data_IF_546350874171
#
_entry.id   IF_546350874171
#
_cell.length_a   1.000
_cell.length_b   1.000
_cell.length_c   1.000
_cell.angle_alpha   90.00
_cell.angle_beta   90.00
_cell.angle_gamma   90.00
#
_symmetry.space_group_name_H-M   'P 1'
#
loop_
_entity.id
_entity.type
_entity.pdbx_description
1 polymer ?
#
# COMPACT_ATOMS: atom_id res chain seq x y z
N UNK A 1 17.97 20.29 25.56
CA UNK A 1 18.32 19.14 24.85
C UNK A 1 18.01 19.79 23.54
N UNK A 2 18.50 20.00 22.35
CA UNK A 2 17.81 20.37 20.92
C UNK A 2 16.71 19.28 20.71
N UNK A 3 15.39 19.49 19.78
CA UNK A 3 14.61 18.38 19.42
C UNK A 3 15.75 17.32 18.19
N UNK A 4 15.51 16.40 18.73
CA UNK A 4 16.49 15.45 17.52
C UNK A 4 15.10 14.82 16.94
N UNK A 5 15.30 14.87 15.45
CA UNK A 5 14.42 13.93 14.15
C UNK A 5 13.97 13.25 14.87
N UNK A 6 14.63 11.76 15.32
CA UNK A 6 14.76 10.77 15.79
C UNK A 6 13.40 10.72 16.87
N UNK A 7 13.43 11.37 17.71
CA UNK A 7 12.40 11.64 18.78
C UNK A 7 10.93 12.22 18.48
N UNK A 8 11.00 13.14 17.69
CA UNK A 8 9.96 13.59 17.06
C UNK A 8 9.11 12.48 16.30
N UNK A 9 10.51 11.58 15.41
CA UNK A 9 9.55 10.53 14.86
C UNK A 9 8.67 9.47 15.13
N UNK A 10 9.52 9.02 16.20
CA UNK A 10 8.92 7.89 17.70
C UNK A 10 7.76 8.94 17.52
N UNK A 11 7.92 9.97 18.25
CA UNK A 11 6.33 10.37 19.39
C UNK A 11 5.33 10.52 18.16
N UNK A 12 5.83 10.75 17.00
CA UNK A 12 4.37 10.68 15.57
C UNK A 12 3.97 9.62 15.27
N UNK A 13 5.23 8.99 15.21
CA UNK A 13 4.32 7.16 15.08
C UNK A 13 3.25 6.42 16.35
N UNK A 14 3.54 6.97 17.21
CA UNK A 14 3.18 6.28 18.99
C UNK A 14 1.36 7.06 18.80
N UNK A 15 1.62 8.55 18.31
CA UNK A 15 0.38 8.90 18.31
C UNK A 15 -0.30 8.52 17.33
N UNK A 16 0.00 8.09 16.12
CA UNK A 16 -0.69 7.66 14.76
C UNK A 16 -1.35 5.98 15.83
N UNK A 17 -0.31 5.70 16.04
CA UNK A 17 -1.21 4.33 16.89
C UNK A 17 -2.21 4.47 18.43
N UNK A 18 -2.24 5.17 19.21
CA UNK A 18 -3.03 5.69 19.76
C UNK A 18 -4.69 6.09 19.26
N UNK A 19 -4.21 7.07 18.12
CA UNK A 19 -4.99 7.68 17.33
C UNK A 19 -5.01 9.00 17.30
N UNK A 20 -4.12 9.61 17.88
CA UNK A 20 -4.40 11.07 18.07
C UNK A 20 -3.63 11.68 16.91
N UNK A 21 -4.38 11.99 15.70
CA UNK A 21 -3.19 12.13 14.69
C UNK A 21 -3.50 13.21 14.13
N UNK A 22 -3.95 14.15 14.73
CA UNK A 22 -3.32 15.69 14.98
C UNK A 22 -1.88 15.72 15.44
N UNK A 23 -1.85 15.25 16.64
CA UNK A 23 -0.47 14.89 17.36
C UNK A 23 0.46 14.38 16.20
N UNK A 24 0.53 13.22 16.00
CA UNK A 24 0.62 12.75 15.05
C UNK A 24 1.36 13.53 13.19
N UNK A 25 0.59 14.00 12.95
CA UNK A 25 1.01 14.91 11.95
C UNK A 25 1.77 16.04 12.38
N UNK A 26 1.50 16.52 14.07
CA UNK A 26 2.49 18.14 14.34
C UNK A 26 3.95 17.16 14.44
N UNK A 27 4.05 15.96 14.94
CA UNK A 27 5.19 15.19 15.70
C UNK A 27 6.40 14.73 14.65
N UNK A 28 4.83 14.25 13.50
CA UNK A 28 5.82 13.82 11.67
C UNK A 28 6.30 14.97 11.09
N UNK A 29 5.93 16.10 10.97
CA UNK A 29 6.29 17.37 10.18
C UNK A 29 7.38 17.75 10.75
N UNK A 30 7.65 17.59 12.04
CA UNK A 30 8.42 18.89 12.52
C UNK A 30 10.10 17.47 12.52
N UNK A 31 9.86 16.52 12.62
CA UNK A 31 10.51 15.58 12.16
C UNK A 31 11.33 15.55 10.97
N UNK A 32 10.46 15.50 9.73
CA UNK A 32 10.55 16.04 8.69
C UNK A 32 11.33 17.59 8.45
N UNK A 33 11.23 18.55 9.26
CA UNK A 33 11.97 19.81 9.95
C UNK A 33 12.94 19.81 9.68
N UNK A 34 13.28 19.03 10.80
CA UNK A 34 14.46 18.27 11.43
C UNK A 34 15.24 18.07 10.57
N UNK A 35 15.21 16.67 10.25
CA UNK A 35 15.74 15.97 9.16
C UNK A 35 14.54 15.41 8.23
N UNK A 36 14.70 15.40 7.49
CA UNK A 36 13.61 14.75 6.21
C UNK A 36 13.88 13.48 5.61
N UNK A 37 13.31 11.97 6.07
CA UNK A 37 13.70 10.93 5.79
C UNK A 37 12.96 10.19 5.13
N UNK A 38 13.23 9.12 3.98
CA UNK A 38 12.32 8.57 3.47
C UNK A 38 11.35 7.74 4.46
N UNK A 39 11.58 7.48 5.28
CA UNK A 39 10.64 6.58 5.90
C UNK A 39 9.72 8.24 6.84
N UNK A 40 10.26 9.29 7.03
CA UNK A 40 9.25 10.72 7.62
C UNK A 40 8.67 11.05 6.38
N UNK A 41 8.74 10.74 5.56
CA UNK A 41 7.87 11.44 4.05
C UNK A 41 6.44 9.94 4.08
N UNK A 42 7.45 8.71 4.20
CA UNK A 42 6.56 7.75 3.70
C UNK A 42 5.34 7.30 4.94
N UNK A 43 6.02 7.94 5.95
CA UNK A 43 4.62 7.97 7.25
C UNK A 43 3.57 8.68 7.01
N UNK A 44 4.45 9.85 6.90
CA UNK A 44 3.70 11.48 6.55
C UNK A 44 2.74 11.11 5.43
N UNK A 45 3.19 10.31 4.64
CA UNK A 45 2.49 9.97 2.52
C UNK A 45 1.08 8.88 3.61
N UNK A 46 1.87 7.94 4.40
CA UNK A 46 0.65 7.18 4.80
C UNK A 46 -0.61 7.88 5.37
N UNK A 47 -0.71 8.49 6.31
CA UNK A 47 -1.36 9.28 7.36
C UNK A 47 -2.02 9.75 6.50
N UNK A 48 -1.84 10.67 5.52
CA UNK A 48 -2.46 11.26 5.12
C UNK A 48 -3.68 10.70 3.70
N UNK A 49 -2.81 9.87 3.68
CA UNK A 49 -3.81 8.71 2.72
C UNK A 49 -4.91 7.72 3.27
N UNK A 50 -4.35 7.04 4.16
CA UNK A 50 -5.02 6.23 5.18
C UNK A 50 -5.96 6.79 6.20
N UNK A 51 -5.56 7.76 6.85
CA UNK A 51 -6.13 8.21 7.90
C UNK A 51 -7.12 9.57 7.67
N UNK A 52 -6.13 10.67 7.42
CA UNK A 52 -6.69 11.65 7.15
C UNK A 52 -7.63 11.78 5.84
N UNK A 53 -7.83 10.65 5.28
CA UNK A 53 -8.59 10.91 3.76
C UNK A 53 -8.46 12.18 2.98
N UNK A 54 -6.73 12.47 2.20
CA UNK A 54 -5.83 13.43 1.87
C UNK A 54 -5.52 13.16 0.93
N UNK A 55 -5.84 12.26 -0.21
CA UNK A 55 -5.12 11.67 -1.21
C UNK A 55 -3.86 12.33 -1.66
N UNK A 56 -4.06 13.97 -2.47
CA UNK A 56 -3.51 14.49 -2.66
C UNK A 56 -2.23 15.01 -2.34
N UNK A 57 -2.76 14.97 -0.87
CA UNK A 57 -1.48 15.21 -0.08
C UNK A 57 -0.16 14.23 0.36
N UNK A 58 -0.93 12.66 0.69
CA UNK A 58 -0.17 11.42 0.41
C UNK A 58 0.55 11.70 -0.32
N UNK A 59 0.30 11.54 -1.91
CA UNK A 59 0.73 11.49 -3.32
C UNK A 59 1.82 12.22 -2.99
N UNK A 60 1.79 13.84 -2.48
CA UNK A 60 3.25 14.96 -2.51
C UNK A 60 3.56 14.33 -1.67
N UNK A 61 3.65 14.05 -0.40
CA UNK A 61 4.60 13.40 0.18
C UNK A 61 5.53 11.97 -0.28
N UNK A 62 4.58 10.73 -0.82
CA UNK A 62 5.28 9.57 -1.43
C UNK A 62 5.93 10.03 -2.22
N UNK A 63 6.01 11.09 -3.21
CA UNK A 63 6.55 11.45 -4.01
C UNK A 63 7.96 12.28 -3.60
N UNK A 64 7.93 12.50 -2.62
CA UNK A 64 9.13 13.53 -1.98
C UNK A 64 10.14 11.91 -1.69
N UNK A 65 9.32 11.29 -0.96
CA UNK A 65 10.18 9.87 -0.08
C UNK A 65 10.50 9.09 -1.67
N UNK A 66 9.96 9.22 -2.72
CA UNK A 66 10.18 8.40 -3.86
C UNK A 66 11.51 9.22 -4.26
N UNK A 67 11.58 10.29 -4.50
CA UNK A 67 12.85 11.27 -5.05
C UNK A 67 14.38 10.69 -4.14
N UNK A 68 13.73 10.57 -2.87
CA UNK A 68 14.94 10.50 -2.00
C UNK A 68 15.63 8.84 -1.65
N UNK A 69 14.46 7.94 -2.48
CA UNK A 69 14.92 6.53 -2.87
C UNK A 69 13.94 5.89 -3.86
N UNK A 70 14.70 6.19 -4.86
CA UNK A 70 13.68 5.70 -6.55
C UNK A 70 13.67 4.40 -6.28
N UNK A 71 14.57 3.41 -5.86
CA UNK A 71 14.68 1.78 -6.27
C UNK A 71 13.29 1.14 -4.67
N UNK A 72 13.48 1.80 -3.70
CA UNK A 72 12.59 1.32 -2.70
C UNK A 72 11.13 1.29 -3.50
N UNK A 73 10.46 0.26 -3.56
CA UNK A 73 9.14 -0.91 -3.93
C UNK A 73 8.06 -0.23 -3.32
N UNK A 74 8.27 -0.80 -2.02
CA UNK A 74 7.13 -0.56 -0.38
C UNK A 74 6.88 1.16 -1.33
N UNK A 75 7.55 2.12 -1.30
CA UNK A 75 6.92 3.54 -1.44
C UNK A 75 5.62 3.10 -3.05
N UNK A 76 5.91 2.54 -4.19
CA UNK A 76 5.18 2.45 -5.37
C UNK A 76 3.87 1.15 -4.85
N UNK A 77 4.20 0.77 -4.24
CA UNK A 77 3.07 -0.19 -3.03
C UNK A 77 2.06 0.55 -2.46
N UNK A 78 2.58 1.51 -1.67
CA UNK A 78 1.44 2.68 -0.95
C UNK A 78 1.05 3.55 -1.88
N UNK A 79 1.66 3.72 -3.45
CA UNK A 79 1.15 4.58 -4.28
C UNK A 79 0.01 3.99 -4.60
N UNK A 80 0.47 2.46 -5.32
CA UNK A 80 -0.58 2.07 -5.86
C UNK A 80 -1.87 1.25 -4.50
N UNK A 81 -1.79 1.06 -3.90
CA UNK A 81 -3.00 1.15 -2.64
C UNK A 81 -3.79 1.87 -2.86
N UNK A 82 -3.33 3.34 -2.34
CA UNK A 82 -3.87 4.71 -2.47
C UNK A 82 -4.42 4.99 -3.70
N UNK A 83 -4.06 4.83 -4.73
CA UNK A 83 -5.01 4.74 -5.85
C UNK A 83 -5.78 3.72 -5.75
N UNK A 84 -5.62 2.43 -5.49
CA UNK A 84 -6.80 1.63 -5.65
C UNK A 84 -7.74 2.12 -4.72
N UNK A 85 -7.76 2.37 -3.32
CA UNK A 85 -8.64 2.90 -2.77
C UNK A 85 -9.44 4.22 -3.33
N UNK A 86 -8.73 4.92 -3.99
CA UNK A 86 -9.34 6.00 -4.53
C UNK A 86 -10.22 5.46 -6.46
N UNK A 87 -10.05 4.42 -6.60
CA UNK A 87 -10.34 4.13 -7.66
C UNK A 87 -10.14 4.06 -8.69
N UNK A 88 -8.62 4.32 -8.77
CA UNK A 88 -8.04 4.92 -9.90
C UNK A 88 -7.40 3.49 -10.26
N UNK A 89 -8.20 2.35 -10.59
CA UNK A 89 -7.06 0.61 -10.41
C UNK A 89 -6.34 1.18 -11.82
N UNK A 90 -6.65 1.57 -13.17
CA UNK A 90 -5.41 1.44 -13.87
C UNK A 90 -4.57 1.96 -13.51
N UNK A 91 -4.16 3.18 -12.98
CA UNK A 91 -2.90 3.93 -13.07
C UNK A 91 -2.13 3.33 -11.59
N UNK A 92 -3.07 2.80 -10.99
CA UNK A 92 -2.72 1.42 -9.38
C UNK A 92 -1.59 0.54 -10.14
N UNK A 93 -2.46 -0.36 -11.20
CA UNK A 93 -1.50 -1.09 -12.34
C UNK A 93 -0.01 -0.73 -12.43
N UNK A 94 -0.35 0.26 -13.17
CA UNK A 94 1.26 0.79 -13.09
C UNK A 94 1.89 1.05 -12.03
N UNK A 95 1.67 1.67 -10.87
CA UNK A 95 2.76 1.52 -9.75
C UNK A 95 3.04 0.46 -9.04
N UNK A 96 1.80 -0.74 -9.05
CA UNK A 96 2.42 -1.87 -7.73
C UNK A 96 2.89 -2.52 -9.10
N UNK A 97 2.76 -2.43 -10.88
CA UNK A 97 4.19 -3.10 -11.48
C UNK A 97 5.16 -3.01 -10.89
N UNK A 98 5.37 -1.54 -10.78
CA UNK A 98 6.86 -0.72 -10.42
C UNK A 98 7.30 -1.46 -9.24
N UNK A 99 6.53 -1.42 -8.25
CA UNK A 99 6.55 -2.35 -7.43
C UNK A 99 7.39 -3.70 -7.55
N UNK A 100 6.63 -4.46 -7.73
CA UNK A 100 6.92 -5.77 -7.86
C UNK A 100 7.99 -5.59 -8.86
N UNK A 101 8.40 -4.76 -9.77
CA UNK A 101 9.85 -4.93 -10.45
C UNK A 101 11.24 -4.33 -9.65
N UNK A 102 10.85 -3.59 -8.55
CA UNK A 102 11.69 -2.69 -7.43
C UNK A 102 13.00 -4.01 -7.36
N UNK A 103 13.75 -3.47 -7.14
CA UNK A 103 15.38 -3.93 -6.63
C UNK A 103 15.18 -4.58 -4.78
N UNK A 104 14.49 -3.51 -4.26
CA UNK A 104 14.36 -3.79 -2.80
C UNK A 104 13.00 -3.26 -2.61
N UNK A 105 12.29 -4.51 -2.12
CA UNK A 105 10.42 -4.12 -1.74
C UNK A 105 10.34 -5.32 -0.24
N UNK A 106 10.46 -4.76 0.87
CA UNK A 106 9.89 -6.17 1.61
C UNK A 106 8.76 -6.20 1.81
N UNK A 107 7.72 -5.39 0.76
CA UNK A 107 6.17 -5.55 0.96
C UNK A 107 5.78 -6.34 -0.61
N UNK A 108 6.41 -6.95 -1.27
CA UNK A 108 6.14 -7.29 -2.54
C UNK A 108 5.05 -8.02 -2.58
N UNK A 109 4.82 -8.85 -1.61
CA UNK A 109 3.57 -9.85 -1.27
C UNK A 109 2.29 -8.99 -1.94
N UNK A 110 2.26 -7.91 -1.24
CA UNK A 110 0.96 -7.10 -0.92
C UNK A 110 1.38 -6.68 -2.02
N UNK A 111 2.13 -6.22 -3.02
CA UNK A 111 1.76 -5.35 -4.70
C UNK A 111 1.06 -6.11 -5.65
N UNK A 112 1.78 -7.73 -5.36
CA UNK A 112 1.59 -8.89 -5.71
C UNK A 112 -0.13 -8.88 -5.23
N UNK A 113 -0.52 -9.14 -4.03
CA UNK A 113 -2.20 -9.40 -4.03
C UNK A 113 -2.98 -8.01 -4.21
N UNK A 114 -2.22 -6.76 -4.22
CA UNK A 114 -3.18 -5.85 -4.68
C UNK A 114 -3.53 -6.02 -6.02
N UNK A 115 -2.24 -6.23 -7.22
CA UNK A 115 -2.37 -6.49 -8.90
C UNK A 115 -3.65 -7.61 -8.95
N UNK A 116 -3.87 -8.54 -7.83
CA UNK A 116 -4.38 -9.94 -8.45
C UNK A 116 -6.24 -9.48 -8.25
N UNK A 117 -6.29 -8.51 -6.88
CA UNK A 117 -7.32 -7.76 -6.64
C UNK A 117 -7.89 -7.11 -7.57
N UNK A 118 -6.92 -6.11 -8.55
CA UNK A 118 -7.70 -5.63 -9.43
C UNK A 118 -7.79 -6.34 -10.77
N UNK A 119 -7.64 -7.47 -11.19
CA UNK A 119 -7.90 -8.02 -12.04
C UNK A 119 -8.57 -8.99 -11.71
N UNK A 120 -9.03 -9.49 -10.31
CA UNK A 120 -10.01 -9.96 -10.22
C UNK A 120 -11.15 -9.23 -10.72
N UNK A 121 -11.17 -8.11 -9.93
CA UNK A 121 -12.39 -6.58 -10.33
C UNK A 121 -12.75 -6.84 -11.97
N UNK A 122 -11.21 -6.82 -12.57
CA UNK A 122 -11.76 -6.66 -14.05
C UNK A 122 -12.21 -7.66 -14.95
N UNK A 123 -12.62 -9.14 -14.10
CA UNK A 123 -12.80 -10.46 -14.54
C UNK A 123 -11.82 -10.64 -15.21
N UNK A 124 -10.99 -10.67 -15.06
CA UNK A 124 -9.49 -11.67 -15.75
C UNK A 124 -8.83 -12.56 -14.54
N UNK A 125 -9.78 -13.71 -14.12
CA UNK A 125 -9.39 -14.68 -12.74
C UNK A 125 -8.30 -15.18 -12.98
N UNK A 126 -7.47 -15.67 -14.38
CA UNK A 126 -6.20 -16.22 -14.57
C UNK A 126 -5.20 -15.33 -14.08
N UNK A 127 -4.94 -14.21 -14.63
CA UNK A 127 -4.27 -12.99 -14.49
C UNK A 127 -4.17 -13.31 -12.78
N UNK A 128 -5.16 -12.87 -11.90
CA UNK A 128 -5.51 -12.83 -10.74
C UNK A 128 -5.07 -13.98 -9.78
N UNK A 129 -5.35 -15.38 -10.41
CA UNK A 129 -4.20 -16.65 -9.91
C UNK A 129 -3.19 -16.42 -10.19
N UNK A 130 -2.15 -15.84 -11.38
CA UNK A 130 -0.85 -15.99 -11.83
C UNK A 130 -0.32 -15.02 -10.64
N UNK A 131 -0.70 -13.63 -10.29
CA UNK A 131 0.03 -12.78 -9.42
C UNK A 131 -0.43 -13.07 -7.51
N UNK A 132 -1.74 -14.20 -7.25
CA UNK A 132 -1.58 -15.00 -6.22
C UNK A 132 -0.79 -15.69 -5.66
N UNK A 133 -0.43 -16.67 -7.08
CA UNK A 133 0.57 -17.67 -6.79
C UNK A 133 2.06 -16.81 -6.29
N UNK A 134 1.97 -15.75 -7.36
CA UNK A 134 3.44 -15.33 -7.20
C UNK A 134 3.50 -14.63 -5.53
N UNK A 135 2.61 -13.83 -5.22
CA UNK A 135 2.22 -13.52 -3.69
C UNK A 135 2.59 -14.59 -2.74
N UNK A 136 2.42 -15.72 -2.58
CA UNK A 136 2.23 -17.12 -2.25
C UNK A 136 3.74 -17.58 -2.32
N UNK A 137 4.21 -17.51 -3.00
CA UNK A 137 5.87 -17.91 -3.41
C UNK A 137 6.60 -16.63 -3.02
N UNK A 138 6.66 -15.38 -2.49
CA UNK A 138 6.92 -14.10 -1.87
C UNK A 138 6.74 -14.41 0.01
N UNK A 139 5.84 -14.87 0.15
CA UNK A 139 5.48 -14.77 1.27
C UNK A 139 4.14 -16.05 2.02
N UNK A 140 5.03 -17.30 2.19
CA UNK A 140 4.03 -18.49 2.03
C UNK A 140 3.24 -18.17 2.84
N UNK A 141 2.62 -17.33 4.11
CA UNK A 141 2.21 -17.56 5.38
C UNK A 141 1.43 -15.77 4.92
N UNK A 142 0.84 -16.18 3.97
CA UNK A 142 -0.06 -14.96 3.83
C UNK A 142 -1.79 -15.46 2.93
N UNK A 143 -2.74 -15.63 4.48
CA UNK A 143 -3.84 -16.17 4.28
C UNK A 143 -4.78 -15.52 3.30
N UNK A 144 -4.77 -13.95 3.37
CA UNK A 144 -5.54 -13.04 2.26
C UNK A 144 -5.58 -13.73 0.45
N UNK A 145 -4.16 -14.06 0.43
CA UNK A 145 -4.12 -14.29 -0.86
C UNK A 145 -4.44 -15.64 -1.16
N UNK A 146 -4.28 -16.90 -0.32
CA UNK A 146 -4.62 -18.17 -0.19
C UNK A 146 -5.94 -18.19 -0.52
N UNK A 147 -6.91 -17.67 0.71
CA UNK A 147 -8.31 -17.65 0.73
C UNK A 147 -9.22 -16.96 -0.70
N UNK A 148 -8.06 -15.76 -1.09
CA UNK A 148 -8.97 -15.44 -2.41
C UNK A 148 -8.23 -16.33 -3.54
N UNK A 149 -7.13 -17.16 -3.83
CA UNK A 149 -6.87 -18.15 -4.84
C UNK A 149 -7.92 -19.20 -4.37
N UNK A 150 -8.51 -19.65 -3.18
CA UNK A 150 -9.20 -20.96 -3.66
C UNK A 150 -10.59 -20.01 -4.14
N UNK A 151 -11.10 -19.14 -3.41
CA UNK A 151 -12.34 -18.93 -4.24
C UNK A 151 -12.54 -18.69 -5.45
N UNK A 152 -11.68 -18.48 -6.07
CA UNK A 152 -11.16 -18.32 -7.75
C UNK A 152 -11.18 -19.66 -8.17
N UNK A 153 -11.27 -20.44 -7.55
CA UNK A 153 -10.90 -22.07 -8.23
C UNK A 153 -12.22 -22.96 -7.62
N UNK A 154 -12.77 -22.77 -6.67
CA UNK A 154 -14.09 -22.71 -6.60
C UNK A 154 -15.19 -23.00 -7.80
N UNK A 155 -15.83 -24.11 -8.22
CA UNK A 155 -16.45 -23.68 -9.40
C UNK A 155 -18.07 -22.48 -8.53
N UNK A 156 -18.15 -21.56 -9.40
CA UNK A 156 -19.27 -21.02 -8.65
C UNK A 156 -20.51 -21.96 -8.33
N UNK A 157 -21.03 -21.87 -7.43
CA UNK A 157 -22.26 -22.64 -7.30
C UNK A 157 -23.56 -21.79 -7.58
N UNK A 158 -24.05 -22.19 -8.93
CA UNK A 158 -25.09 -21.63 -9.70
C UNK A 158 -25.84 -20.34 -9.13
N UNK A 159 -25.26 -19.40 -9.99
CA UNK A 159 -26.26 -19.13 -10.47
C UNK A 159 -27.73 -19.68 -11.13
N UNK A 160 -28.58 -19.44 -10.25
CA UNK A 160 -30.24 -20.53 -10.06
C UNK A 160 -30.34 -19.46 -11.35
N UNK A 161 -30.57 -20.13 -12.58
CA UNK A 161 -31.15 -19.84 -13.78
C UNK A 161 -32.73 -20.13 -12.74
N UNK A 162 -33.42 -19.31 -12.50
CA UNK A 162 -34.71 -19.02 -11.77
C UNK A 162 -35.32 -17.74 -12.55
N UNK A 163 -36.03 -18.00 -13.53
CA UNK A 163 -37.24 -17.45 -14.37
C UNK A 163 -38.04 -18.39 -15.71
N UNK A 164 -39.14 -18.71 -15.20
CA UNK A 164 -39.67 -19.83 -16.10
C UNK A 164 -40.75 -18.48 -16.79
#
# INVERSE_FOLDING_TARGET
MSPDARGAYREGICEAVVGNYDAAEYHLLRAAEIEATVSTYATLGWLYGSVLSEPRRAFRFFRRAIRMNPENGDLFNDCGALLLKEGHSRAAVKWLLRAVRARECSKRHFALYNLALVYRRWNRPERSRRFLRLALRTEPDFPQARELLVSLDEPSHGLSRGAG
#
